data_IF_687553960485
#
_entry.id   IF_687553960485
#
_cell.length_a   1.000
_cell.length_b   1.000
_cell.length_c   1.000
_cell.angle_alpha   90.00
_cell.angle_beta   90.00
_cell.angle_gamma   90.00
#
_symmetry.space_group_name_H-M   'P 1'
#
loop_
_entity.id
_entity.type
_entity.pdbx_description
1 polymer ?
#
# COMPACT_ATOMS: atom_id res chain seq x y z
N UNK A 1 45.06 -22.99 1.89
CA UNK A 1 44.33 -22.23 1.14
C UNK A 1 42.86 -21.85 1.60
N UNK A 2 42.80 -20.65 1.81
CA UNK A 2 41.17 -20.65 2.52
C UNK A 2 41.27 -18.96 1.99
N UNK A 3 40.90 -18.94 1.61
CA UNK A 3 40.60 -17.20 1.30
C UNK A 3 39.63 -16.35 2.17
N UNK A 4 39.72 -14.89 2.53
CA UNK A 4 38.94 -14.58 3.25
C UNK A 4 37.99 -13.69 3.04
N UNK A 5 36.63 -13.97 2.79
CA UNK A 5 35.32 -13.15 2.68
C UNK A 5 35.54 -11.52 3.42
N UNK A 6 36.25 -10.48 3.00
CA UNK A 6 35.86 -9.40 2.98
C UNK A 6 34.77 -8.62 2.67
N UNK A 7 33.87 -8.29 3.39
CA UNK A 7 33.08 -6.32 3.22
C UNK A 7 31.55 -6.82 3.40
N UNK A 8 30.89 -6.49 4.38
CA UNK A 8 30.35 -5.31 4.77
C UNK A 8 29.18 -4.86 3.74
N UNK A 9 27.81 -5.02 4.48
CA UNK A 9 27.14 -4.30 4.73
C UNK A 9 25.96 -4.11 5.60
N UNK A 10 26.25 -3.47 6.98
CA UNK A 10 25.58 -3.11 8.17
C UNK A 10 24.66 -2.08 7.38
N UNK A 11 23.23 -2.25 7.85
CA UNK A 11 22.52 -0.84 7.19
C UNK A 11 21.11 -1.63 8.52
N UNK A 12 20.49 -0.70 9.11
CA UNK A 12 19.76 -1.14 10.60
C UNK A 12 17.90 -1.34 9.98
N UNK A 13 17.42 -2.12 10.63
CA UNK A 13 16.01 -1.83 10.99
C UNK A 13 15.23 -1.12 9.86
N UNK A 14 14.88 -1.86 8.89
CA UNK A 14 13.64 -1.66 8.37
C UNK A 14 12.62 -3.03 9.15
N UNK A 15 11.06 -2.57 9.30
CA UNK A 15 10.77 -3.84 10.41
C UNK A 15 9.29 -3.82 9.30
N UNK A 16 9.12 -5.22 9.19
CA UNK A 16 8.50 -6.06 8.24
C UNK A 16 7.40 -4.98 7.39
N UNK A 17 7.75 -5.25 6.36
CA UNK A 17 7.91 -5.17 4.63
C UNK A 17 7.38 -6.11 4.12
N UNK A 18 6.69 -7.21 4.50
CA UNK A 18 6.19 -8.60 4.12
C UNK A 18 6.97 -8.94 2.71
N UNK A 19 8.31 -9.49 2.42
CA UNK A 19 8.99 -10.01 0.93
C UNK A 19 7.44 -10.74 0.75
N UNK A 20 6.56 -10.26 -0.21
CA UNK A 20 5.72 -10.92 -1.25
C UNK A 20 6.17 -11.44 -2.37
N UNK A 21 6.49 -12.88 -2.65
CA UNK A 21 6.88 -13.74 -3.89
C UNK A 21 6.53 -13.36 -5.13
N UNK A 22 5.25 -12.69 -4.76
CA UNK A 22 4.08 -12.38 -6.20
C UNK A 22 4.86 -11.09 -7.04
N UNK A 23 5.38 -10.21 -6.74
CA UNK A 23 6.19 -9.06 -7.37
C UNK A 23 6.60 -9.53 -8.51
N UNK A 24 6.93 -9.93 -9.68
CA UNK A 24 6.78 -10.48 -10.69
C UNK A 24 5.68 -9.97 -11.56
N UNK A 25 5.10 -9.52 -11.35
CA UNK A 25 3.57 -9.45 -12.10
C UNK A 25 3.27 -7.47 -12.14
N UNK A 26 3.36 -7.24 -11.31
CA UNK A 26 3.09 -6.04 -10.75
C UNK A 26 3.96 -5.33 -9.90
N UNK A 27 4.12 -3.75 -9.90
CA UNK A 27 4.73 -2.95 -8.88
C UNK A 27 3.68 -2.54 -7.82
N UNK A 28 4.11 -2.24 -6.58
CA UNK A 28 3.21 -1.89 -5.86
C UNK A 28 3.87 -1.10 -4.77
N UNK A 29 3.26 0.22 -5.14
CA UNK A 29 4.20 1.45 -4.58
C UNK A 29 3.31 2.03 -3.49
N UNK A 30 3.63 2.14 -2.02
CA UNK A 30 2.56 2.72 -1.19
C UNK A 30 3.43 3.92 -0.53
N UNK A 31 2.81 4.92 -1.42
CA UNK A 31 3.60 6.37 -0.43
C UNK A 31 2.54 6.59 0.69
N UNK A 32 3.00 6.48 2.04
CA UNK A 32 2.46 6.93 2.95
C UNK A 32 2.88 7.85 4.35
N UNK A 33 2.71 9.23 4.62
CA UNK A 33 3.66 9.70 6.11
C UNK A 33 3.35 8.87 6.82
N UNK A 34 4.68 8.39 7.44
CA UNK A 34 5.34 7.63 8.38
C UNK A 34 4.60 8.07 9.85
N UNK A 35 4.73 9.80 9.41
CA UNK A 35 3.96 10.57 10.84
C UNK A 35 3.07 11.96 10.35
N UNK A 36 1.91 11.70 11.04
CA UNK A 36 0.96 12.51 10.70
C UNK A 36 0.06 13.20 12.10
N UNK A 37 -0.45 14.60 12.06
CA UNK A 37 -0.52 15.39 12.62
C UNK A 37 -1.81 14.90 13.59
N UNK A 38 -2.42 14.67 14.98
CA UNK A 38 -4.13 14.45 15.29
C UNK A 38 -4.82 15.42 14.45
N UNK A 39 -6.12 15.46 14.08
CA UNK A 39 -6.85 16.35 13.03
C UNK A 39 -6.53 16.43 12.66
N UNK A 40 -5.28 16.23 11.53
CA UNK A 40 -4.77 16.66 10.47
C UNK A 40 -5.25 15.25 9.20
N UNK A 41 -5.87 15.53 8.32
CA UNK A 41 -6.28 14.84 7.03
C UNK A 41 -4.79 14.23 6.55
N UNK A 42 -4.42 12.73 6.70
CA UNK A 42 -3.49 11.89 6.11
C UNK A 42 -4.21 11.43 5.16
N UNK A 43 -2.88 11.62 3.68
CA UNK A 43 -3.54 10.93 2.68
C UNK A 43 -2.44 9.48 2.72
N UNK A 44 -2.18 8.47 2.23
CA UNK A 44 -1.69 7.41 1.06
C UNK A 44 -2.23 7.36 -0.42
N UNK A 45 -1.05 7.32 -0.73
CA UNK A 45 -1.00 6.81 -2.05
C UNK A 45 -0.60 5.48 -2.15
N UNK A 46 -1.47 4.91 -2.84
CA UNK A 46 -1.31 3.25 -3.14
C UNK A 46 -1.21 3.03 -4.54
N UNK A 47 -0.50 3.21 -4.82
CA UNK A 47 -0.07 2.49 -6.83
C UNK A 47 0.69 1.69 -6.95
N UNK A 48 -0.60 0.70 -7.69
CA UNK A 48 -0.23 -0.94 -8.61
C UNK A 48 0.16 -0.22 -10.18
N UNK A 49 1.10 -0.52 -10.58
CA UNK A 49 1.95 -0.60 -11.58
C UNK A 49 2.01 -2.04 -12.63
N UNK A 50 1.29 -2.52 -13.22
CA UNK A 50 1.54 -3.85 -14.02
C UNK A 50 2.56 -3.48 -14.80
N UNK A 51 3.52 -4.75 -14.52
CA UNK A 51 4.94 -4.74 -15.67
C UNK A 51 4.28 -5.50 -17.09
N UNK A 52 6.03 -4.82 -17.99
CA UNK A 52 5.52 -5.31 -18.99
C UNK A 52 4.97 -6.56 -19.54
N UNK A 53 3.88 -6.70 -20.32
CA UNK A 53 3.27 -8.28 -20.60
C UNK A 53 2.00 -8.22 -19.82
N UNK A 54 1.90 -7.77 -18.94
CA UNK A 54 0.61 -7.98 -17.77
C UNK A 54 -0.39 -6.33 -17.74
N UNK A 55 -1.34 -6.69 -17.69
CA UNK A 55 -2.68 -5.36 -17.57
C UNK A 55 -3.64 -5.81 -16.53
N UNK A 56 -3.63 -4.60 -16.16
CA UNK A 56 -4.98 -4.51 -15.43
C UNK A 56 -6.27 -4.95 -15.74
N UNK A 57 -6.96 -5.97 -15.52
CA UNK A 57 -8.51 -6.52 -15.76
C UNK A 57 -9.10 -5.42 -15.87
N UNK A 58 -9.63 -5.14 -17.11
CA UNK A 58 -10.94 -4.89 -16.95
C UNK A 58 -12.25 -5.34 -16.49
N UNK A 59 -12.34 -6.93 -16.51
CA UNK A 59 -13.43 -7.71 -16.51
C UNK A 59 -12.88 -7.61 -14.46
N UNK A 60 -12.23 -8.06 -14.10
CA UNK A 60 -12.41 -8.01 -12.11
C UNK A 60 -12.34 -7.10 -11.73
N UNK A 61 -13.35 -6.41 -11.22
CA UNK A 61 -13.36 -5.66 -10.62
C UNK A 61 -12.03 -5.21 -9.44
N UNK A 62 -11.66 -4.25 -9.29
CA UNK A 62 -10.26 -3.62 -8.41
C UNK A 62 -11.25 -3.07 -6.85
N UNK A 63 -11.01 -3.53 -5.91
CA UNK A 63 -11.16 -3.61 -4.82
C UNK A 63 -9.48 -3.47 -3.65
N UNK A 64 -9.80 -2.25 -2.93
CA UNK A 64 -9.30 -1.64 -1.85
C UNK A 64 -10.07 -2.02 -0.58
N UNK A 65 -9.51 -2.79 -0.17
CA UNK A 65 -10.73 -2.86 1.61
C UNK A 65 -9.22 -2.21 2.43
N UNK A 66 -9.62 -1.28 2.85
CA UNK A 66 -9.05 -0.80 4.38
C UNK A 66 -9.42 -0.96 5.72
N UNK A 67 -8.89 -1.73 7.03
CA UNK A 67 -9.27 -1.86 7.51
C UNK A 67 -8.34 -0.62 8.76
N UNK A 68 -8.99 0.09 9.10
CA UNK A 68 -8.44 1.33 10.39
C UNK A 68 -8.66 0.89 11.47
N UNK A 69 -7.82 1.06 12.42
CA UNK A 69 -7.96 0.87 13.27
C UNK A 69 -8.38 1.59 14.48
N UNK A 70 -8.98 1.33 15.53
CA UNK A 70 -9.84 2.43 16.81
C UNK A 70 -9.00 3.74 16.70
N UNK A 71 -9.31 4.97 16.25
CA UNK A 71 -8.73 6.20 16.75
C UNK A 71 -8.47 6.73 14.29
N UNK A 72 -8.39 5.79 13.66
CA UNK A 72 -8.13 6.58 12.54
C UNK A 72 -9.64 6.16 11.33
N UNK A 73 -9.71 7.43 11.10
CA UNK A 73 -11.58 7.27 10.49
C UNK A 73 -11.09 7.19 9.27
N UNK A 74 -10.84 6.71 7.96
CA UNK A 74 -11.13 6.25 6.43
C UNK A 74 -11.90 7.20 5.71
N UNK A 75 -11.97 7.87 4.78
CA UNK A 75 -12.80 8.37 3.89
C UNK A 75 -13.99 7.55 3.62
N UNK A 76 -13.00 6.09 3.00
CA UNK A 76 -13.59 5.59 2.41
C UNK A 76 -13.22 4.18 2.82
N UNK A 77 -14.02 2.87 3.28
CA UNK A 77 -13.31 1.82 3.76
C UNK A 77 -13.25 0.66 3.00
N UNK A 78 -13.82 0.81 1.40
CA UNK A 78 -13.95 0.11 0.32
C UNK A 78 -13.71 1.60 -1.03
N UNK A 79 -12.31 0.91 -1.53
CA UNK A 79 -12.26 1.72 -2.57
C UNK A 79 -12.05 0.57 -4.15
N UNK A 80 -13.22 1.24 -5.00
CA UNK A 80 -13.27 0.32 -6.07
C UNK A 80 -12.31 1.09 -7.26
N UNK A 81 -12.18 0.77 -8.35
CA UNK A 81 -12.09 1.40 -9.65
C UNK A 81 -12.10 2.58 -10.23
N UNK A 82 -13.49 3.03 -10.19
CA UNK A 82 -14.32 4.18 -10.16
C UNK A 82 -13.57 5.38 -8.98
N UNK A 83 -13.29 5.12 -8.08
CA UNK A 83 -12.83 5.69 -7.06
C UNK A 83 -10.81 6.14 -6.95
N UNK A 84 -10.36 5.14 -8.29
CA UNK A 84 -9.24 5.27 -7.75
C UNK A 84 -8.77 6.88 -8.76
N UNK A 85 -7.73 7.44 -8.54
CA UNK A 85 -7.67 8.76 -9.03
C UNK A 85 -6.68 8.42 -10.41
N UNK A 86 -6.43 7.06 -10.64
CA UNK A 86 -6.19 7.16 -11.94
C UNK A 86 -6.23 5.49 -12.24
N UNK A 87 -6.82 5.17 -13.37
CA UNK A 87 -7.27 3.65 -13.52
C UNK A 87 -7.31 3.56 -15.02
N UNK A 88 -6.17 2.90 -15.63
CA UNK A 88 -5.65 2.41 -16.75
C UNK A 88 -5.17 0.87 -16.76
N UNK A 89 -4.85 0.38 -17.84
CA UNK A 89 -4.75 -0.79 -17.98
C UNK A 89 -3.34 -1.26 -17.86
N UNK A 90 -2.66 -0.40 -17.42
CA UNK A 90 -1.63 -0.33 -16.90
C UNK A 90 -1.00 0.23 -15.29
N UNK A 91 -1.68 0.66 -15.10
CA UNK A 91 -1.64 1.45 -13.41
C UNK A 91 -2.90 2.17 -12.84
N UNK A 92 -3.09 1.83 -11.74
CA UNK A 92 -4.22 1.98 -11.01
C UNK A 92 -3.49 2.78 -9.54
N UNK A 93 -4.00 3.85 -9.04
CA UNK A 93 -3.61 4.45 -7.98
C UNK A 93 -4.92 5.32 -7.47
N UNK A 94 -4.68 4.80 -5.83
CA UNK A 94 -6.04 4.91 -4.70
C UNK A 94 -5.27 6.53 -3.83
N UNK A 95 -5.75 7.14 -4.14
CA UNK A 95 -5.66 8.32 -2.96
C UNK A 95 -6.29 8.54 -1.60
N UNK A 96 -6.05 7.12 -0.74
CA UNK A 96 -7.28 6.65 0.58
C UNK A 96 -6.48 8.13 1.37
N UNK A 97 -7.28 8.83 1.80
CA UNK A 97 -7.58 9.93 2.77
C UNK A 97 -7.98 9.50 4.20
N UNK A 98 -7.71 9.66 5.30
CA UNK A 98 -7.73 9.10 7.11
C UNK A 98 -8.18 10.20 7.48
N UNK A 99 -8.64 10.53 8.62
CA UNK A 99 -8.73 11.58 9.79
C UNK A 99 -8.18 10.63 10.89
N UNK A 100 -7.29 11.14 11.34
CA UNK A 100 -6.21 10.79 12.36
C UNK A 100 -7.02 11.68 13.76
N UNK A 101 -7.82 10.44 14.75
CA UNK A 101 -9.02 10.98 15.90
C UNK A 101 -8.09 11.02 17.32
N UNK A 102 -7.68 9.85 16.93
CA UNK A 102 -6.08 9.29 18.34
C UNK A 102 -4.47 9.48 18.03
N UNK A 103 -3.98 10.32 18.71
CA UNK A 103 -2.45 10.17 18.81
C UNK A 103 -1.99 9.13 19.43
N UNK A 104 -0.43 8.52 18.29
CA UNK A 104 -0.20 7.19 18.98
C UNK A 104 0.18 6.17 17.84
N UNK A 105 1.09 5.23 17.85
CA UNK A 105 0.90 4.27 16.70
C UNK A 105 -0.19 3.55 16.07
N UNK A 106 -0.66 3.58 14.90
CA UNK A 106 -1.76 3.19 14.20
C UNK A 106 -1.52 2.17 13.21
N UNK A 107 -1.89 1.04 13.30
CA UNK A 107 -1.53 0.08 12.16
C UNK A 107 -2.47 -0.20 11.27
N UNK A 108 -2.74 0.55 10.68
CA UNK A 108 -3.92 0.32 8.96
C UNK A 108 -3.72 -0.95 8.34
N UNK A 109 -4.32 -1.80 8.97
CA UNK A 109 -4.30 -3.17 7.82
C UNK A 109 -5.18 -2.84 6.48
N UNK A 110 -4.67 -3.58 4.98
CA UNK A 110 -5.59 -3.07 3.91
C UNK A 110 -5.22 -4.93 3.36
N UNK A 111 -5.68 -4.87 2.32
CA UNK A 111 -6.16 -5.68 1.58
C UNK A 111 -6.78 -5.52 -0.10
N UNK A 112 -6.06 -5.22 -0.85
CA UNK A 112 -6.48 -5.17 -2.46
C UNK A 112 -6.59 -6.63 -3.46
N UNK A 113 -7.41 -6.46 -4.14
CA UNK A 113 -8.04 -7.49 -4.96
C UNK A 113 -7.89 -6.42 -6.89
N UNK A 114 -7.45 -7.15 -7.25
CA UNK A 114 -7.30 -7.14 -8.50
C UNK A 114 -7.13 -8.43 -9.41
N UNK A 115 -7.58 -8.17 -10.70
CA UNK A 115 -7.54 -9.02 -11.96
C UNK A 115 -6.02 -8.77 -13.16
N UNK A 116 -4.94 -9.19 -12.65
CA UNK A 116 -4.16 -9.53 -14.13
C UNK A 116 -4.12 -10.00 -15.19
N UNK A 117 -4.04 -9.38 -16.37
CA UNK A 117 -4.37 -10.37 -17.45
C UNK A 117 -3.10 -10.09 -17.99
N UNK A 118 -2.58 -11.58 -18.35
CA UNK A 118 -1.48 -11.66 -19.43
C UNK A 118 -1.77 -12.47 -20.33
N UNK A 119 -1.81 -12.57 -21.82
CA UNK A 119 -1.98 -12.45 -23.42
C UNK A 119 -3.73 -12.93 -23.29
N UNK A 120 -3.91 -14.19 -22.42
CA UNK A 120 -5.62 -14.63 -22.40
C UNK A 120 -5.80 -15.18 -21.36
N UNK A 121 -5.26 -15.03 -20.31
CA UNK A 121 -5.08 -15.79 -18.96
C UNK A 121 -5.52 -14.17 -17.99
N UNK A 122 -6.44 -14.10 -17.60
CA UNK A 122 -6.70 -13.29 -16.46
C UNK A 122 -6.30 -14.10 -15.06
N UNK A 123 -5.01 -13.53 -13.97
CA UNK A 123 -4.91 -14.29 -12.79
C UNK A 123 -5.82 -13.45 -11.66
N UNK A 124 -6.71 -13.32 -10.77
CA UNK A 124 -6.82 -12.73 -9.70
C UNK A 124 -5.33 -12.57 -8.82
N UNK A 125 -5.34 -11.30 -8.21
CA UNK A 125 -4.32 -11.06 -7.21
C UNK A 125 -4.86 -10.62 -6.35
N UNK A 126 -4.45 -11.24 -4.67
CA UNK A 126 -4.79 -10.56 -3.45
C UNK A 126 -3.80 -10.36 -2.97
N UNK A 127 -3.23 -9.33 -2.64
CA UNK A 127 -2.55 -8.39 -1.72
C UNK A 127 -2.86 -8.14 -0.33
N UNK A 128 -2.21 -8.17 0.87
CA UNK A 128 -2.57 -7.72 1.91
C UNK A 128 -1.31 -6.32 2.50
N UNK A 129 -1.63 -5.67 2.82
CA UNK A 129 -1.03 -4.01 3.10
C UNK A 129 -1.14 -4.01 4.51
N UNK A 130 0.12 -3.47 4.76
CA UNK A 130 0.03 -2.94 6.52
C UNK A 130 0.55 -1.51 6.10
N UNK A 131 0.18 -0.43 6.88
CA UNK A 131 1.11 0.91 6.82
C UNK A 131 0.85 1.24 8.40
N UNK A 132 1.93 1.59 8.55
CA UNK A 132 2.21 2.21 10.12
C UNK A 132 2.07 3.47 10.17
N UNK A 133 1.34 3.98 11.04
CA UNK A 133 1.44 5.15 10.98
C UNK A 133 1.39 5.33 12.39
N UNK A 134 2.40 6.89 12.49
CA UNK A 134 2.70 7.38 13.76
C UNK A 134 1.78 8.71 13.86
N UNK A 135 0.48 9.00 14.51
CA UNK A 135 -0.18 9.95 15.01
C UNK A 135 0.56 10.99 16.30
N UNK A 136 1.29 11.77 15.65
CA UNK A 136 1.40 13.20 16.71
C UNK A 136 0.38 13.86 17.18
N UNK A 137 0.83 14.27 18.35
CA UNK A 137 -0.17 15.55 19.50
C UNK A 137 0.56 16.48 19.28
N UNK A 138 0.06 17.66 18.14
CA UNK A 138 0.82 18.63 18.41
C UNK A 138 0.07 19.67 18.98
N UNK A 139 -0.44 19.17 20.22
CA UNK A 139 -1.16 20.27 21.20
C UNK A 139 -0.47 19.97 22.68
N UNK A 140 0.52 20.26 22.20
CA UNK A 140 1.94 20.56 23.28
C UNK A 140 2.66 21.79 23.12
N UNK A 141 1.93 23.03 23.16
CA UNK A 141 2.65 24.55 23.28
C UNK A 141 1.89 25.25 24.00
#
# INVERSE_FOLDING_TARGET
MGRPIDGIADGPDLPAGSEAPELSRYDLHIDAPAIAGLGAPVAATVRIEARPGWSLSLDYPVRLELSAPLGLTPSHQVWQRGQATTASEREVEFTASWSPTRSGPHAIAGEVRFGLCHDRACVPVRERILVELMIADERTN
#
